data_IF_008923829832
#
_entry.id   IF_008923829832
#
_cell.length_a   1.000
_cell.length_b   1.000
_cell.length_c   1.000
_cell.angle_alpha   90.00
_cell.angle_beta   90.00
_cell.angle_gamma   90.00
#
_symmetry.space_group_name_H-M   'P 1'
#
loop_
_entity.id
_entity.type
_entity.pdbx_description
1 polymer ?
#
# COMPACT_ATOMS: atom_id res chain seq x y z
N UNK A 1 -12.04 -18.29 1.75
CA UNK A 1 -12.64 -17.80 0.41
C UNK A 1 -11.89 -16.41 0.22
N UNK A 2 -12.16 -16.02 -1.26
CA UNK A 2 -11.58 -14.76 -1.71
C UNK A 2 -12.41 -13.89 -1.35
N UNK A 3 -11.20 -12.37 -0.37
CA UNK A 3 -11.88 -11.35 0.05
C UNK A 3 -12.09 -10.39 -1.26
N UNK A 4 -13.45 -9.71 -1.26
CA UNK A 4 -13.65 -8.81 -2.45
C UNK A 4 -13.96 -7.63 -1.43
N UNK A 5 -14.41 -6.35 -2.95
CA UNK A 5 -14.92 -4.69 -2.70
C UNK A 5 -15.95 -4.85 -1.44
N UNK A 6 -16.74 -6.16 -1.54
CA UNK A 6 -18.40 -6.02 -0.83
C UNK A 6 -17.87 -6.41 0.61
N UNK A 7 -16.95 -7.14 0.84
CA UNK A 7 -16.57 -7.39 2.55
C UNK A 7 -16.31 -6.22 3.06
N UNK A 8 -15.89 -5.13 2.43
CA UNK A 8 -15.47 -4.48 3.54
C UNK A 8 -17.15 -3.17 4.33
N UNK A 9 -18.21 -3.75 3.77
CA UNK A 9 -19.00 -3.26 4.33
C UNK A 9 -18.95 -3.74 5.85
N UNK A 10 -18.57 -4.80 6.26
CA UNK A 10 -18.25 -5.70 7.49
C UNK A 10 -17.86 -4.75 8.64
N UNK A 11 -16.79 -3.74 7.72
CA UNK A 11 -16.11 -2.52 8.53
C UNK A 11 -16.41 -1.60 9.04
N UNK A 12 -17.00 -1.25 9.63
CA UNK A 12 -17.29 0.32 9.75
C UNK A 12 -16.80 1.07 11.20
N UNK A 13 -15.62 0.15 11.64
CA UNK A 13 -15.27 0.50 13.22
C UNK A 13 -14.04 1.98 12.65
N UNK A 14 -14.05 3.22 12.88
CA UNK A 14 -12.92 3.96 13.38
C UNK A 14 -11.30 3.83 13.78
N UNK A 15 -11.70 2.34 14.66
CA UNK A 15 -10.66 1.97 14.66
C UNK A 15 -9.84 0.68 13.60
N UNK A 16 -10.50 0.88 12.70
CA UNK A 16 -10.29 -0.34 11.55
C UNK A 16 -8.80 0.42 10.32
N UNK A 17 -7.68 -0.58 10.41
CA UNK A 17 -6.51 -0.27 9.55
C UNK A 17 -6.66 -1.43 8.36
N UNK A 18 -6.93 -0.76 7.17
CA UNK A 18 -6.35 -1.91 5.83
C UNK A 18 -4.82 -1.67 5.69
N UNK A 19 -4.07 -3.07 5.52
CA UNK A 19 -3.12 -3.08 4.75
C UNK A 19 -3.21 -4.03 3.77
N UNK A 20 -3.14 -3.08 2.59
CA UNK A 20 -3.47 -3.93 1.50
C UNK A 20 -2.11 -3.86 0.10
N UNK A 21 -1.59 -5.37 0.03
CA UNK A 21 -0.52 -5.46 -0.85
C UNK A 21 -0.74 -6.85 -1.68
N UNK A 22 -1.55 -6.74 -2.97
CA UNK A 22 -1.84 -7.86 -3.59
C UNK A 22 -1.94 -7.75 -5.04
N UNK A 23 -0.74 -7.41 -5.50
CA UNK A 23 0.01 -7.68 -7.10
C UNK A 23 -0.86 -7.20 -7.73
N UNK A 24 -1.32 -6.06 -7.65
CA UNK A 24 -2.06 -5.44 -9.18
C UNK A 24 -3.41 -5.09 -9.31
N UNK A 25 -4.69 -5.39 -8.05
CA UNK A 25 -5.72 -5.49 -8.33
C UNK A 25 -6.38 -4.37 -7.42
N UNK A 26 -5.38 -3.51 -6.60
CA UNK A 26 -5.72 -2.77 -5.37
C UNK A 26 -7.03 -1.64 -6.21
N UNK A 27 -6.81 -1.38 -7.42
CA UNK A 27 -7.63 -0.89 -7.97
C UNK A 27 -9.05 -1.29 -7.91
N UNK A 28 -9.16 -2.33 -7.94
CA UNK A 28 -10.53 -3.24 -8.22
C UNK A 28 -11.29 -3.55 -6.75
N UNK A 29 -10.69 -3.61 -5.81
CA UNK A 29 -10.35 -3.75 -4.25
C UNK A 29 -10.46 -2.48 -3.27
N UNK A 30 -9.99 -1.75 -3.71
CA UNK A 30 -10.44 -0.11 -2.83
C UNK A 30 -10.51 0.72 -3.56
N UNK A 31 -12.35 0.35 -4.30
CA UNK A 31 -13.13 1.03 -4.68
C UNK A 31 -14.53 1.25 -4.09
N UNK A 32 -14.21 3.26 -3.29
CA UNK A 32 -15.27 3.53 -2.39
C UNK A 32 -16.76 4.09 -2.88
N UNK A 33 -16.72 3.58 -4.49
CA UNK A 33 -18.16 3.79 -4.94
C UNK A 33 -19.15 2.08 -5.15
N UNK A 34 -17.77 1.11 -4.85
CA UNK A 34 -18.64 -0.05 -4.64
C UNK A 34 -18.81 -0.31 -2.89
N UNK A 35 -17.64 0.35 -2.31
CA UNK A 35 -17.47 0.06 -0.71
C UNK A 35 -17.84 1.28 -0.32
N UNK A 36 -18.50 2.53 0.41
CA UNK A 36 -18.52 3.43 0.61
C UNK A 36 -17.80 3.95 2.02
N UNK A 37 -17.61 2.65 3.00
CA UNK A 37 -16.87 2.65 4.14
C UNK A 37 -15.77 2.45 4.04
N UNK A 38 -14.91 2.69 2.91
CA UNK A 38 -13.69 2.79 2.39
C UNK A 38 -13.25 4.23 3.34
N UNK A 39 -14.00 4.65 2.97
CA UNK A 39 -13.86 6.67 3.00
C UNK A 39 -13.83 6.85 4.63
N UNK A 40 -13.61 6.04 5.52
CA UNK A 40 -13.55 6.10 7.50
C UNK A 40 -13.10 5.06 7.40
N UNK A 41 -12.34 4.48 6.93
CA UNK A 41 -10.88 3.76 7.37
C UNK A 41 -9.28 3.86 7.12
N UNK A 42 -8.92 4.05 7.77
CA UNK A 42 -7.19 4.44 7.09
C UNK A 42 -6.64 3.27 6.45
N UNK A 43 -5.92 3.31 5.50
CA UNK A 43 -5.45 2.68 4.70
C UNK A 43 -4.23 2.56 4.07
N UNK A 44 -3.48 1.58 4.12
CA UNK A 44 -1.83 1.49 3.43
C UNK A 44 -1.77 0.56 2.33
N UNK A 45 -1.62 1.07 1.41
CA UNK A 45 -1.98 0.34 0.22
C UNK A 45 -0.02 0.55 -0.70
N UNK A 46 0.57 -0.73 -0.85
CA UNK A 46 1.30 -0.94 -1.61
C UNK A 46 0.79 -1.05 -3.56
N UNK A 47 1.06 0.24 -4.03
CA UNK A 47 0.53 0.53 -5.27
C UNK A 47 1.56 0.09 -6.76
N UNK A 48 1.11 -1.16 -6.91
CA UNK A 48 1.76 -1.94 -8.18
C UNK A 48 2.12 -1.40 -9.65
N UNK A 49 2.38 0.04 -10.12
CA UNK A 49 2.35 0.53 -11.02
C UNK A 49 3.29 -0.28 -11.89
N UNK A 50 4.15 -1.01 -11.59
CA UNK A 50 5.17 -2.02 -12.82
C UNK A 50 3.87 -2.89 -13.06
N UNK A 51 3.13 -3.28 -12.90
CA UNK A 51 1.75 -4.00 -12.85
C UNK A 51 0.84 -3.88 -14.08
N UNK A 52 0.16 -2.66 -12.80
CA UNK A 52 -1.17 -1.91 -13.68
C UNK A 52 -0.71 0.03 -13.86
N UNK A 53 -0.39 0.26 -15.12
CA UNK A 53 0.12 1.49 -14.87
C UNK A 53 -1.45 2.66 -14.48
N UNK A 54 -0.64 3.40 -13.51
CA UNK A 54 -1.79 4.48 -13.25
C UNK A 54 -2.49 4.43 -12.07
N UNK A 55 -2.66 3.66 -11.43
CA UNK A 55 -2.75 2.46 -9.99
C UNK A 55 -3.27 3.86 -9.18
N UNK A 56 -1.62 4.22 -8.68
CA UNK A 56 -1.54 5.67 -7.52
C UNK A 56 -2.26 6.37 -8.06
N UNK A 57 -2.59 6.75 -9.25
CA UNK A 57 -3.30 8.34 -9.84
C UNK A 57 -4.53 7.95 -9.38
N UNK A 58 -4.77 6.56 -9.94
CA UNK A 58 -6.58 6.22 -9.49
C UNK A 58 -6.89 6.10 -8.13
N UNK A 59 -6.30 5.43 -7.32
CA UNK A 59 -6.10 5.36 -5.54
C UNK A 59 -6.04 6.73 -5.35
N UNK A 60 -5.56 7.48 -5.33
CA UNK A 60 -5.21 8.99 -4.76
C UNK A 60 -6.72 10.04 -5.35
N UNK A 61 -6.72 9.84 -6.79
CA UNK A 61 -8.23 10.18 -7.08
C UNK A 61 -9.51 9.95 -6.14
N UNK A 62 -9.57 8.66 -6.04
CA UNK A 62 -10.61 8.44 -5.31
C UNK A 62 -10.96 8.78 -3.67
N UNK A 63 -9.52 9.14 -3.26
CA UNK A 63 -9.74 8.83 -2.06
C UNK A 63 -9.49 10.66 -1.24
N UNK A 64 -8.65 11.23 -2.08
CA UNK A 64 -8.28 12.98 -1.83
C UNK A 64 -9.43 13.72 -1.27
N UNK A 65 -10.45 13.42 -1.52
CA UNK A 65 -11.71 13.63 -0.92
C UNK A 65 -11.48 13.59 0.46
N UNK A 66 -11.82 12.07 0.92
CA UNK A 66 -11.66 11.81 2.35
C UNK A 66 -10.41 11.62 3.30
N UNK A 67 -9.69 11.37 2.37
CA UNK A 67 -8.11 11.19 3.07
C UNK A 67 -7.03 12.25 3.26
N UNK A 68 -6.20 12.33 3.94
CA UNK A 68 -4.83 12.88 4.02
C UNK A 68 -3.82 11.75 3.25
N UNK A 69 -3.15 11.96 2.05
CA UNK A 69 -2.61 11.01 1.63
C UNK A 69 -0.98 11.07 1.86
N UNK A 70 -0.29 10.41 1.94
CA UNK A 70 1.49 10.74 1.84
C UNK A 70 1.51 9.29 0.67
N UNK A 71 2.65 9.83 -0.31
CA UNK A 71 2.85 8.70 -1.02
C UNK A 71 4.73 8.70 -0.74
N UNK A 72 5.31 7.48 -0.22
CA UNK A 72 6.20 6.81 0.04
C UNK A 72 6.67 6.22 -0.63
N UNK A 73 7.78 6.79 -1.49
CA UNK A 73 8.45 6.67 -2.57
C UNK A 73 9.37 5.36 -2.23
N UNK A 74 9.66 4.16 -3.06
CA UNK A 74 10.57 3.18 -3.14
C UNK A 74 11.50 3.80 -3.53
N UNK A 75 12.64 4.52 -2.97
CA UNK A 75 14.32 4.81 -2.86
C UNK A 75 14.97 3.81 -3.90
N UNK A 76 14.85 2.67 -3.94
CA UNK A 76 15.51 1.84 -4.54
C UNK A 76 16.97 1.33 -3.72
N UNK A 77 16.72 1.73 -2.58
CA UNK A 77 18.15 1.86 -1.46
C UNK A 77 17.62 0.68 -0.73
N UNK A 78 18.71 -0.23 -0.79
CA UNK A 78 18.75 -1.80 -0.30
C UNK A 78 19.65 -2.09 0.72
N UNK A 79 19.60 -1.24 1.54
CA UNK A 79 20.72 -0.98 2.57
C UNK A 79 20.03 -1.93 3.60
N UNK A 80 20.50 -2.65 3.67
CA UNK A 80 20.14 -4.35 5.15
C UNK A 80 20.83 -3.62 6.33
N UNK A 81 20.69 -3.93 7.05
CA UNK A 81 21.62 -3.29 8.80
C UNK A 81 21.23 -4.50 9.52
N UNK A 82 22.55 -4.90 10.34
CA UNK A 82 23.40 -6.54 10.58
C UNK A 82 22.61 -7.64 9.91
N UNK A 83 23.41 -7.58 8.47
CA UNK A 83 23.94 -8.68 7.89
C UNK A 83 24.40 -9.96 8.19
N UNK A 84 24.21 -11.07 8.24
CA UNK A 84 24.48 -12.11 8.80
C UNK A 84 25.69 -12.67 8.01
N UNK A 85 26.62 -12.73 8.79
CA UNK A 85 28.14 -13.44 8.06
C UNK A 85 28.03 -13.94 6.38
N UNK A 86 27.05 -15.36 7.04
CA UNK A 86 26.99 -15.97 5.00
C UNK A 86 26.76 -15.05 3.81
N UNK A 87 25.89 -13.77 4.40
CA UNK A 87 25.52 -13.26 3.21
C UNK A 87 26.58 -12.20 2.61
N UNK A 88 27.26 -11.64 3.80
CA UNK A 88 28.55 -10.92 3.25
C UNK A 88 29.48 -11.61 2.04
N UNK A 89 29.30 -13.03 2.61
CA UNK A 89 30.45 -13.77 1.88
C UNK A 89 29.91 -14.09 0.45
N UNK A 90 28.76 -13.58 0.03
CA UNK A 90 28.24 -13.99 -1.89
C UNK A 90 28.88 -13.55 -2.13
N UNK A 91 28.73 -13.05 -3.90
CA UNK A 91 28.93 -12.33 -4.46
C UNK A 91 28.66 -11.44 -4.42
N UNK A 92 29.24 -9.99 -5.27
CA UNK A 92 28.15 -8.76 -4.99
C UNK A 92 26.77 -9.27 -6.02
N UNK A 93 26.47 -10.10 -7.41
CA UNK A 93 26.02 -10.40 -7.65
C UNK A 93 24.41 -11.14 -6.85
N UNK A 94 25.36 -12.36 -6.29
CA UNK A 94 24.60 -12.92 -5.65
C UNK A 94 23.70 -12.11 -4.59
N UNK A 95 24.36 -11.15 -4.00
CA UNK A 95 23.64 -10.29 -2.19
C UNK A 95 22.18 -9.16 -3.11
N UNK A 96 22.84 -8.50 -4.78
CA UNK A 96 21.77 -7.95 -5.65
C UNK A 96 20.74 -8.62 -5.57
N UNK A 97 20.55 -10.06 -6.69
CA UNK A 97 19.43 -10.90 -6.53
C UNK A 97 19.15 -11.63 -5.10
N UNK A 98 19.79 -11.66 -4.13
CA UNK A 98 18.93 -12.17 -2.81
C UNK A 98 18.48 -10.94 -1.93
N UNK A 99 18.14 -9.70 -2.89
CA UNK A 99 17.44 -8.34 -2.21
C UNK A 99 16.45 -8.03 -3.09
N UNK A 100 16.73 -8.22 -4.11
CA UNK A 100 16.02 -7.84 -5.70
C UNK A 100 14.11 -8.69 -5.65
N UNK A 101 13.10 -8.34 -5.94
CA UNK A 101 11.83 -8.52 -5.53
C UNK A 101 11.68 -9.02 -6.87
N UNK A 102 12.38 -8.63 -7.84
CA UNK A 102 11.63 -9.67 -9.42
C UNK A 102 11.12 -8.44 -9.80
N UNK A 103 10.97 -7.14 -9.23
CA UNK A 103 9.68 -5.88 -9.93
C UNK A 103 10.57 -5.20 -11.14
N UNK A 104 9.41 -5.05 -11.78
CA UNK A 104 9.98 -4.44 -13.53
C UNK A 104 10.23 -2.96 -13.11
N UNK A 105 10.06 -2.07 -12.26
CA UNK A 105 9.59 -0.95 -11.66
C UNK A 105 9.34 -0.47 -10.43
N UNK A 106 9.06 0.68 -9.65
CA UNK A 106 8.23 1.00 -8.39
C UNK A 106 7.35 0.85 -7.96
N UNK A 107 7.44 0.42 -6.63
CA UNK A 107 5.98 0.17 -6.22
C UNK A 107 5.98 1.13 -4.65
N UNK A 108 5.29 2.37 -5.04
CA UNK A 108 5.15 3.24 -4.34
C UNK A 108 4.03 2.52 -3.17
N UNK A 109 3.99 3.03 -1.96
CA UNK A 109 3.44 3.10 -0.62
C UNK A 109 2.34 4.25 -0.90
N UNK A 110 1.01 4.13 -0.41
CA UNK A 110 0.39 5.27 -0.21
C UNK A 110 -0.26 4.78 1.51
N UNK A 111 -0.11 5.54 2.43
CA UNK A 111 -0.73 6.17 3.63
C UNK A 111 -1.63 7.29 3.65
N UNK A 112 -2.70 6.19 4.08
CA UNK A 112 -4.25 7.00 3.67
C UNK A 112 -4.53 7.17 4.94
N UNK A 113 -4.67 8.65 5.76
CA UNK A 113 -5.48 8.60 6.80
C UNK A 113 -6.86 9.72 6.65
N UNK A 114 -7.92 9.44 7.49
CA UNK A 114 -9.27 9.85 7.42
C UNK A 114 -9.18 11.51 8.11
N UNK A 115 -9.24 12.16 7.00
CA UNK A 115 -9.50 13.52 7.43
C UNK A 115 -10.29 14.10 8.96
N UNK A 116 -11.00 13.42 9.15
CA UNK A 116 -11.48 14.27 10.39
C UNK A 116 -11.58 12.81 11.54
N UNK A 117 -10.53 12.36 11.67
CA UNK A 117 -10.76 11.22 12.68
C UNK A 117 -10.06 12.28 14.15
N UNK A 118 -10.10 13.37 13.86
CA UNK A 118 -9.11 14.35 15.20
C UNK A 118 -9.77 15.73 15.56
N UNK A 119 -11.34 15.28 15.11
CA UNK A 119 -12.41 16.56 15.98
C UNK A 119 -13.02 16.04 16.90
N UNK A 120 -13.16 14.66 18.14
CA UNK A 120 -13.90 14.36 18.94
C UNK A 120 -12.87 13.51 20.43
N UNK A 121 -11.80 14.80 20.26
CA UNK A 121 -11.08 14.88 22.03
C UNK A 121 -11.16 16.03 22.29
N UNK A 122 -12.26 17.03 22.68
CA UNK A 122 -12.47 18.17 23.74
C UNK A 122 -13.10 17.68 24.76
#
# INVERSE_FOLDING_TARGET
GLFTTADFASYKDESTLIICDIEGAEQELLDPAIAPGLRTLDIIVESHECIRPGVTQTLVSRFTESHNIELVEDNGSRQLANLPEWFTKLSHLDQLLATWEWRSGPTPWLVMQVKNKNQTTR
#
